data_IF_658266667533
#
_entry.id   IF_658266667533
#
_cell.length_a   1.000
_cell.length_b   1.000
_cell.length_c   1.000
_cell.angle_alpha   90.00
_cell.angle_beta   90.00
_cell.angle_gamma   90.00
#
_symmetry.space_group_name_H-M   'P 1'
#
loop_
_entity.id
_entity.type
_entity.pdbx_description
1 polymer ?
#
# COMPACT_ATOMS: atom_id res chain seq x y z
N UNK A 1 -9.88 18.55 -10.87
CA UNK A 1 -8.39 18.02 -10.79
C UNK A 1 -7.83 18.22 -9.83
N UNK A 2 -6.85 17.16 -9.37
CA UNK A 2 -5.76 17.44 -8.16
C UNK A 2 -4.95 18.17 -8.31
N UNK A 3 -4.69 18.98 -7.14
CA UNK A 3 -3.10 19.99 -7.13
C UNK A 3 -2.47 19.68 -6.41
N UNK A 4 -0.99 19.93 -6.75
CA UNK A 4 -0.67 19.32 -5.43
C UNK A 4 0.83 20.71 -5.56
N UNK A 5 0.91 21.41 -4.24
CA UNK A 5 1.53 22.28 -3.60
C UNK A 5 3.35 22.37 -4.19
N UNK A 6 3.30 20.92 -3.00
CA UNK A 6 4.67 20.71 -2.85
C UNK A 6 4.93 19.05 -2.72
N UNK A 7 5.72 18.65 -3.31
CA UNK A 7 6.22 16.96 -3.52
C UNK A 7 7.59 17.07 -2.47
N UNK A 8 7.38 15.86 -1.24
CA UNK A 8 8.30 15.67 -0.55
C UNK A 8 8.74 14.24 0.15
N UNK A 9 10.03 13.52 -1.03
CA UNK A 9 10.37 12.29 -0.59
C UNK A 9 10.90 12.68 1.03
N UNK A 10 9.92 11.31 2.09
CA UNK A 10 10.52 11.49 3.04
C UNK A 10 11.65 10.64 3.61
N UNK A 11 12.67 11.31 4.24
CA UNK A 11 13.89 10.28 4.65
C UNK A 11 13.92 9.48 5.70
N UNK A 12 12.87 9.69 6.87
CA UNK A 12 11.78 8.45 7.90
C UNK A 12 11.15 8.58 8.16
N UNK A 13 10.30 7.79 8.76
CA UNK A 13 8.60 7.51 9.23
C UNK A 13 8.07 8.39 9.94
N UNK A 14 9.29 8.96 11.14
CA UNK A 14 8.73 9.99 11.93
C UNK A 14 8.65 11.44 10.68
N UNK A 15 9.62 11.84 9.80
CA UNK A 15 9.43 13.08 9.04
C UNK A 15 8.42 12.73 8.26
N UNK A 16 7.56 11.57 7.77
CA UNK A 16 6.39 11.39 7.03
C UNK A 16 5.33 11.51 7.79
N UNK A 17 5.23 11.28 9.37
CA UNK A 17 4.41 11.55 10.38
C UNK A 17 4.17 12.59 11.04
N UNK A 18 5.51 13.65 10.46
CA UNK A 18 4.91 14.76 11.30
C UNK A 18 4.21 15.95 10.03
N UNK A 19 5.08 15.53 8.56
CA UNK A 19 4.12 16.14 7.67
C UNK A 19 2.69 16.04 7.32
N UNK A 20 2.59 14.42 7.95
CA UNK A 20 1.25 14.03 7.48
C UNK A 20 0.15 14.61 8.50
N UNK A 21 0.41 15.22 10.05
CA UNK A 21 -0.67 15.72 11.02
C UNK A 21 -1.31 16.98 10.36
N UNK A 22 -0.75 17.60 9.22
CA UNK A 22 -1.51 18.33 8.39
C UNK A 22 -2.36 18.07 7.53
N UNK A 23 -3.74 18.57 7.89
CA UNK A 23 -4.91 18.24 6.66
C UNK A 23 -4.86 18.11 5.57
N UNK A 24 -4.24 19.09 4.72
CA UNK A 24 -4.16 19.21 3.76
C UNK A 24 -2.72 18.07 2.88
N UNK A 25 -2.14 17.74 3.71
CA UNK A 25 -1.11 16.51 3.07
C UNK A 25 -1.37 15.63 2.85
N UNK A 26 -0.79 14.59 2.07
CA UNK A 26 -1.34 13.54 1.35
C UNK A 26 0.22 12.40 1.42
N UNK A 27 -0.29 11.17 1.95
CA UNK A 27 0.48 10.14 1.99
C UNK A 27 0.42 9.67 0.34
N UNK A 28 1.53 9.40 -0.72
CA UNK A 28 1.35 9.29 -1.35
C UNK A 28 1.38 7.19 -1.53
N UNK A 29 0.18 6.61 -2.01
CA UNK A 29 0.58 4.96 -2.43
C UNK A 29 0.88 5.35 -4.12
N UNK A 30 0.23 4.35 -4.39
CA UNK A 30 -0.14 4.12 -6.17
C UNK A 30 -0.85 5.33 -6.82
N UNK A 31 -0.94 6.25 -6.21
CA UNK A 31 -2.20 7.14 -6.50
C UNK A 31 -3.16 6.63 -7.18
N UNK A 32 -4.00 5.85 -7.80
CA UNK A 32 -4.75 5.23 -8.10
C UNK A 32 -5.99 6.00 -8.20
N UNK A 33 -6.70 5.89 -7.27
CA UNK A 33 -7.51 6.96 -6.62
C UNK A 33 -7.73 8.65 -6.30
N UNK A 34 -6.24 8.44 -5.65
CA UNK A 34 -5.84 9.90 -4.83
C UNK A 34 -6.12 10.91 -6.35
N UNK A 35 -5.18 10.63 -7.68
CA UNK A 35 -5.53 11.64 -8.66
C UNK A 35 -6.74 11.67 -9.23
N UNK A 36 -8.01 11.07 -8.54
CA UNK A 36 -9.06 11.17 -9.49
C UNK A 36 -9.95 11.91 -8.43
N UNK A 37 -9.48 12.56 -7.53
CA UNK A 37 -9.95 13.38 -6.39
C UNK A 37 -10.24 14.98 -6.96
N UNK A 38 -10.72 15.60 -6.24
CA UNK A 38 -11.25 16.73 -6.96
C UNK A 38 -10.57 17.39 -5.28
N UNK A 39 -9.30 17.87 -5.06
CA UNK A 39 -8.66 18.13 -4.01
C UNK A 39 -7.31 18.88 -3.98
N UNK A 40 -7.20 19.99 -3.32
CA UNK A 40 -5.56 20.44 -3.43
C UNK A 40 -5.09 19.76 -2.29
N UNK A 41 -4.13 19.15 -2.72
CA UNK A 41 -3.23 18.54 -1.58
C UNK A 41 -1.85 19.61 -1.32
N UNK A 42 -2.10 20.27 0.11
CA UNK A 42 -0.58 20.98 0.70
C UNK A 42 0.33 20.45 0.03
N UNK A 43 1.28 19.35 0.62
CA UNK A 43 2.33 18.65 0.70
C UNK A 43 2.28 17.46 0.42
N UNK A 44 2.46 16.39 -0.87
CA UNK A 44 2.36 14.81 -1.43
C UNK A 44 3.52 14.36 -1.07
N UNK A 45 3.30 13.45 0.43
CA UNK A 45 4.41 12.87 0.70
C UNK A 45 5.21 11.52 0.01
N UNK A 46 5.27 11.55 -0.09
CA UNK A 46 6.55 10.18 -0.73
C UNK A 46 7.36 8.99 0.23
N UNK A 47 6.74 7.79 0.29
CA UNK A 47 7.56 6.85 1.26
C UNK A 47 8.71 6.09 0.33
N UNK A 48 8.91 6.16 -1.14
CA UNK A 48 9.43 5.17 -1.55
C UNK A 48 10.57 5.26 -1.52
N UNK A 49 11.23 6.12 -0.61
CA UNK A 49 12.59 6.18 0.11
C UNK A 49 13.35 4.97 1.30
N UNK A 50 12.40 4.66 2.01
CA UNK A 50 12.10 3.82 3.25
C UNK A 50 12.11 2.88 3.39
N UNK A 51 12.64 1.48 2.13
CA UNK A 51 12.49 0.86 2.29
C UNK A 51 10.99 -0.25 2.61
N UNK A 52 10.12 0.50 2.19
CA UNK A 52 8.80 -0.13 2.49
C UNK A 52 8.06 -0.98 1.91
N UNK A 53 9.13 -1.31 0.04
CA UNK A 53 8.58 -1.90 -0.56
C UNK A 53 9.30 -3.35 -0.84
N UNK A 54 9.27 -3.91 0.25
CA UNK A 54 9.56 -5.20 0.82
C UNK A 54 8.98 -6.33 1.47
N UNK A 55 9.13 -7.52 0.53
CA UNK A 55 8.18 -8.79 1.26
C UNK A 55 9.25 -9.40 2.22
N UNK A 56 9.81 -9.54 3.57
CA UNK A 56 10.31 -10.56 4.45
C UNK A 56 9.50 -11.81 4.80
N UNK A 57 10.43 -12.96 4.39
CA UNK A 57 9.62 -14.41 4.88
C UNK A 57 10.48 -14.48 6.24
N UNK A 58 9.74 -15.02 7.32
CA UNK A 58 10.34 -15.40 8.81
C UNK A 58 9.99 -16.75 9.24
N UNK A 59 10.96 -16.96 10.34
CA UNK A 59 9.95 -18.28 10.55
C UNK A 59 8.55 -18.26 10.92
N UNK A 60 8.19 -16.94 11.34
CA UNK A 60 6.95 -16.91 12.05
C UNK A 60 5.54 -16.19 10.89
N UNK A 61 6.39 -15.77 10.16
CA UNK A 61 5.75 -15.24 9.19
C UNK A 61 6.30 -14.36 8.03
N UNK A 62 5.34 -13.47 7.31
CA UNK A 62 5.34 -12.66 6.12
C UNK A 62 5.66 -11.17 7.12
N UNK A 63 6.46 -10.60 6.91
CA UNK A 63 6.47 -8.71 7.24
C UNK A 63 6.58 -8.63 5.79
N UNK A 64 5.22 -7.70 5.46
CA UNK A 64 4.92 -6.87 4.37
C UNK A 64 4.86 -5.73 4.50
N UNK A 65 5.73 -4.83 3.69
CA UNK A 65 5.83 -3.24 3.83
C UNK A 65 4.87 -2.57 2.97
N UNK A 66 4.08 -1.52 3.65
CA UNK A 66 2.68 -1.05 3.09
C UNK A 66 3.36 -0.09 1.57
N UNK A 67 4.50 -0.48 0.69
CA UNK A 67 4.45 0.33 -0.36
C UNK A 67 4.74 -0.96 -1.27
N UNK A 68 4.41 -2.50 -0.46
CA UNK A 68 4.73 -3.52 -1.65
C UNK A 68 3.69 -2.96 -2.64
N UNK A 69 3.63 -3.51 -3.84
CA UNK A 69 3.00 -3.78 -4.92
C UNK A 69 1.80 -4.94 -4.89
N UNK A 70 0.25 -4.80 -5.20
CA UNK A 70 -0.22 -5.75 -5.67
C UNK A 70 0.32 -7.15 -6.40
N UNK A 71 1.45 -6.63 -7.64
CA UNK A 71 2.08 -7.36 -8.59
C UNK A 71 3.29 -8.09 -7.86
N UNK A 72 3.83 -7.52 -6.65
CA UNK A 72 4.62 -8.07 -5.82
C UNK A 72 3.74 -9.15 -4.94
N UNK A 73 2.56 -8.81 -4.31
CA UNK A 73 1.65 -10.02 -3.77
C UNK A 73 1.70 -11.21 -4.77
N UNK A 74 1.18 -10.89 -5.96
CA UNK A 74 0.63 -11.97 -6.97
C UNK A 74 1.79 -12.67 -7.06
N UNK A 75 2.85 -12.25 -7.35
CA UNK A 75 4.16 -12.98 -7.68
C UNK A 75 5.29 -13.76 -6.68
N UNK A 76 4.89 -13.34 -5.23
CA UNK A 76 6.00 -13.89 -4.11
C UNK A 76 5.67 -15.31 -3.87
N UNK A 77 6.53 -16.69 -4.01
CA UNK A 77 6.52 -17.55 -4.20
C UNK A 77 6.04 -18.17 -2.56
N UNK A 78 6.71 -17.81 -1.74
CA UNK A 78 6.72 -17.99 -0.32
C UNK A 78 5.05 -17.63 0.32
N UNK A 79 4.44 -16.96 -0.16
CA UNK A 79 3.35 -16.57 0.30
C UNK A 79 2.61 -17.39 -0.79
N UNK A 80 2.59 -17.56 -1.86
CA UNK A 80 1.85 -18.68 -2.70
C UNK A 80 1.72 -20.02 -1.61
N UNK A 81 3.17 -20.14 -1.52
CA UNK A 81 3.05 -21.46 -0.52
C UNK A 81 2.58 -21.53 0.48
N UNK A 82 2.43 -20.50 1.48
CA UNK A 82 2.31 -20.73 2.48
C UNK A 82 0.48 -20.15 2.86
N UNK A 83 -0.39 -19.79 1.39
CA UNK A 83 -1.63 -19.54 1.40
C UNK A 83 -2.32 -20.62 0.45
N UNK A 84 -1.70 -21.45 0.01
CA UNK A 84 -2.05 -22.59 -0.78
C UNK A 84 -2.68 -22.06 -1.91
N UNK A 85 -1.46 -20.67 -2.77
CA UNK A 85 -2.07 -19.80 -3.38
C UNK A 85 -3.38 -18.70 -3.42
N UNK A 86 -3.58 -18.27 -2.10
CA UNK A 86 -5.01 -18.06 -1.94
C UNK A 86 -4.81 -16.41 -2.03
N UNK A 87 -3.42 -15.98 -1.89
CA UNK A 87 -2.98 -14.23 -1.71
C UNK A 87 -3.02 -14.29 -3.33
N UNK A 88 -2.37 -15.41 -4.08
CA UNK A 88 -2.48 -14.97 -5.77
C UNK A 88 -3.58 -14.35 -6.59
N UNK A 89 -4.15 -15.81 -6.19
CA UNK A 89 -5.79 -16.03 -6.55
C UNK A 89 -6.48 -14.52 -6.04
N UNK A 90 -6.48 -14.02 -5.20
CA UNK A 90 -7.26 -12.71 -4.91
C UNK A 90 -7.18 -11.29 -5.33
N UNK A 91 -5.60 -11.45 -5.80
CA UNK A 91 -5.24 -10.25 -5.97
C UNK A 91 -4.72 -10.19 -8.05
N UNK A 92 -4.39 -11.62 -8.71
CA UNK A 92 -4.16 -11.99 -10.21
C UNK A 92 -5.30 -10.81 -11.13
N UNK A 93 -6.17 -10.79 -10.30
CA UNK A 93 -7.60 -10.48 -11.49
C UNK A 93 -8.47 -8.92 -11.19
N UNK A 94 -7.48 -8.26 -10.09
CA UNK A 94 -7.71 -6.70 -9.79
C UNK A 94 -7.10 -5.96 -11.21
N UNK A 95 -7.81 -5.77 -11.97
CA UNK A 95 -8.05 -4.90 -13.24
C UNK A 95 -7.23 -5.50 -14.30
N UNK A 96 -5.67 -4.83 -13.90
CA UNK A 96 -4.38 -5.60 -15.19
C UNK A 96 -2.87 -5.23 -14.37
N UNK A 97 -2.43 -5.75 -15.29
CA UNK A 97 -0.70 -5.91 -14.71
C UNK A 97 -0.13 -4.33 -14.09
N UNK A 98 -0.49 -3.32 -15.24
CA UNK A 98 0.10 -1.96 -15.22
C UNK A 98 -0.83 -1.57 -13.62
N UNK A 99 -2.35 -1.75 -13.70
CA UNK A 99 -2.62 -1.24 -12.03
C UNK A 99 -1.92 -2.00 -10.98
N UNK A 100 -1.53 -3.08 -10.93
CA UNK A 100 -1.23 -4.24 -9.64
C UNK A 100 0.10 -3.43 -9.50
N UNK A 101 0.69 -3.00 -10.84
CA UNK A 101 2.60 -2.52 -10.62
C UNK A 101 2.39 -1.28 -9.71
N UNK A 102 1.19 -0.33 -9.49
CA UNK A 102 1.41 0.91 -8.90
C UNK A 102 0.67 0.55 -7.85
N UNK A 103 -1.12 -0.19 -7.54
CA UNK A 103 -1.29 -0.18 -6.36
C UNK A 103 -0.56 -1.02 -5.56
N UNK A 104 -0.78 -0.24 -4.61
CA UNK A 104 0.20 -0.78 -3.21
C UNK A 104 -0.67 -1.49 -1.84
N UNK A 105 0.10 -2.43 -1.15
CA UNK A 105 -0.73 -2.61 -0.27
C UNK A 105 -1.41 -2.13 0.96
N UNK A 106 -0.19 -1.20 1.39
CA UNK A 106 -1.08 0.02 2.57
C UNK A 106 -1.93 0.78 1.49
N UNK A 107 -2.33 1.79 0.49
CA UNK A 107 -3.26 2.14 -0.37
C UNK A 107 -4.33 1.46 0.01
N UNK A 108 -4.17 0.11 -0.05
CA UNK A 108 -5.52 -0.86 -0.24
C UNK A 108 -6.60 -1.09 0.82
N UNK A 109 -5.21 -1.08 1.95
CA UNK A 109 -6.04 -1.57 3.36
C UNK A 109 -6.09 0.04 3.86
N UNK A 110 -5.56 1.00 3.55
CA UNK A 110 -5.78 2.31 4.20
C UNK A 110 -7.34 2.43 3.44
N UNK A 111 -7.42 2.33 2.16
CA UNK A 111 -9.26 2.77 1.91
C UNK A 111 -9.71 2.41 2.32
N UNK A 112 -10.00 1.11 3.07
CA UNK A 112 -10.96 0.14 3.95
C UNK A 112 -12.65 0.11 3.24
N UNK A 113 -11.84 -0.02 1.65
CA UNK A 113 -13.34 -0.46 0.47
C UNK A 113 -13.66 -1.55 0.83
N UNK A 114 -15.09 -1.54 1.09
CA UNK A 114 -16.01 -2.99 1.55
C UNK A 114 -15.96 -3.91 0.32
N UNK A 115 -15.27 -3.37 -1.26
CA UNK A 115 -15.14 -4.27 -2.14
C UNK A 115 -13.52 -5.00 -2.80
N UNK A 116 -12.94 -4.56 -1.75
CA UNK A 116 -11.41 -4.79 -2.00
C UNK A 116 -11.12 -6.04 -1.18
N UNK A 117 -10.69 -6.78 -2.48
CA UNK A 117 -10.30 -8.06 -2.30
C UNK A 117 -9.08 -8.41 -1.30
N UNK A 118 -8.02 -7.40 -1.44
CA UNK A 118 -6.45 -7.23 -0.72
C UNK A 118 -7.12 -6.85 0.63
N UNK A 119 -7.86 -6.49 0.98
CA UNK A 119 -8.88 -5.84 2.70
C UNK A 119 -9.45 -7.64 2.77
N UNK A 120 -10.32 -8.10 2.04
CA UNK A 120 -10.78 -9.34 2.82
C UNK A 120 -9.65 -10.55 2.47
N UNK A 121 -8.27 -10.75 1.65
CA UNK A 121 -7.81 -11.48 1.96
C UNK A 121 -6.41 -11.24 3.20
N UNK A 122 -6.39 -10.03 3.44
CA UNK A 122 -5.94 -10.28 5.03
C UNK A 122 -6.44 -9.98 6.40
N UNK A 123 -7.62 -10.24 6.03
CA UNK A 123 -8.79 -10.20 7.15
C UNK A 123 -8.47 -12.54 7.66
N UNK A 124 -8.70 -13.15 6.48
CA UNK A 124 -8.72 -14.72 6.73
C UNK A 124 -8.00 -15.07 7.21
N UNK A 125 -6.00 -14.67 7.12
CA UNK A 125 -5.10 -15.35 8.18
C UNK A 125 -4.52 -14.58 9.18
N UNK A 126 -4.53 -15.15 10.29
CA UNK A 126 -4.10 -14.20 11.73
C UNK A 126 -3.20 -12.60 11.13
N UNK A 127 -3.39 -11.53 10.54
CA UNK A 127 -2.58 -10.56 10.60
C UNK A 127 -2.69 -10.03 11.42
N UNK A 128 -1.45 -9.41 11.55
CA UNK A 128 -1.09 -8.33 12.66
C UNK A 128 -0.86 -6.66 11.73
N UNK A 129 -1.81 -5.91 11.64
CA UNK A 129 -1.57 -4.44 11.08
C UNK A 129 -1.29 -3.70 11.78
N UNK A 130 -0.10 -3.01 11.86
CA UNK A 130 0.53 -1.79 12.01
C UNK A 130 0.55 -0.65 11.50
N UNK A 131 -1.57 0.08 11.43
CA UNK A 131 -1.66 0.99 11.18
C UNK A 131 -1.51 2.27 11.75
N UNK A 132 -0.51 2.94 11.99
CA UNK A 132 0.04 4.06 12.81
C UNK A 132 -0.91 5.55 12.28
N UNK A 133 -1.82 5.56 12.66
CA UNK A 133 -2.36 6.87 11.79
C UNK A 133 -1.59 8.12 12.44
#
# INVERSE_FOLDING_TARGET
MMTIREYKKAESLEEAWQLNQKKQNRVLGGMIWLKMENINVGTAIDLSGLGLDTIEETEEGFAIGAMVTLRQLELHPGLAAYTDGAVRESVRHIVGVQLRNLATVGGSLYSRFGFSDVLTIFLAPVSYTHLRA
#
